data_IF_922282956873
#
_entry.id   IF_922282956873
#
_cell.length_a   1.000
_cell.length_b   1.000
_cell.length_c   1.000
_cell.angle_alpha   90.00
_cell.angle_beta   90.00
_cell.angle_gamma   90.00
#
_symmetry.space_group_name_H-M   'P 1'
#
loop_
_entity.id
_entity.type
_entity.pdbx_description
1 polymer ?
#
# COMPACT_ATOMS: atom_id res chain seq x y z
N UNK A 1 9.62 18.77 19.16
CA UNK A 1 8.63 18.29 20.11
C UNK A 1 8.02 17.10 18.89
N UNK A 2 7.50 16.26 19.90
CA UNK A 2 6.76 15.11 19.41
C UNK A 2 5.63 15.18 20.17
N UNK A 3 4.15 14.63 19.64
CA UNK A 3 3.22 14.70 20.15
C UNK A 3 2.43 13.15 20.79
N UNK A 4 2.56 13.66 21.88
CA UNK A 4 1.98 12.32 22.80
C UNK A 4 0.92 11.70 22.70
N UNK A 5 0.16 11.01 21.07
CA UNK A 5 -1.08 10.76 21.01
C UNK A 5 -1.49 9.97 21.92
N UNK A 6 -1.02 9.41 23.10
CA UNK A 6 -1.98 8.51 24.02
C UNK A 6 -2.37 9.54 25.31
N UNK A 7 -2.39 10.45 25.22
CA UNK A 7 -2.74 11.64 25.50
C UNK A 7 -3.98 12.06 25.49
N UNK A 8 -5.22 12.23 26.24
CA UNK A 8 -6.08 12.42 25.29
C UNK A 8 -6.47 14.31 25.45
N UNK A 9 -5.79 14.86 26.13
CA UNK A 9 -5.61 16.06 25.75
C UNK A 9 -4.58 16.54 24.59
N UNK A 10 -4.00 15.86 24.27
CA UNK A 10 -3.05 15.91 23.10
C UNK A 10 -3.90 15.32 21.70
N UNK A 11 -4.78 14.47 21.68
CA UNK A 11 -5.91 14.27 21.09
C UNK A 11 -6.88 15.31 20.75
N UNK A 12 -7.00 16.01 21.30
CA UNK A 12 -7.98 17.15 21.58
C UNK A 12 -7.55 18.57 21.03
N UNK A 13 -6.14 18.73 21.49
CA UNK A 13 -5.21 19.47 20.51
C UNK A 13 -5.10 19.36 19.42
N UNK A 14 -4.80 17.89 18.81
CA UNK A 14 -4.80 17.19 17.66
C UNK A 14 -6.16 17.69 16.45
N UNK A 15 -7.25 17.92 16.87
CA UNK A 15 -8.62 17.59 16.85
C UNK A 15 -8.59 19.23 15.87
N UNK A 16 -8.44 20.15 17.31
CA UNK A 16 -8.65 21.55 17.06
C UNK A 16 -7.45 22.09 15.79
N UNK A 17 -6.64 21.77 15.99
CA UNK A 17 -5.78 22.21 14.83
C UNK A 17 -5.75 21.62 13.60
N UNK A 18 -6.47 20.35 13.20
CA UNK A 18 -6.68 20.53 12.31
C UNK A 18 -8.08 20.62 11.66
N UNK A 19 -9.39 20.90 12.88
CA UNK A 19 -10.48 21.83 12.17
C UNK A 19 -9.92 23.46 12.06
N UNK A 20 -9.08 23.70 12.71
CA UNK A 20 -8.62 25.47 12.27
C UNK A 20 -7.95 25.00 10.84
N UNK A 21 -7.71 24.65 10.29
CA UNK A 21 -6.52 24.37 9.17
C UNK A 21 -7.35 24.12 8.53
N UNK A 22 -8.44 22.63 8.07
CA UNK A 22 -9.96 22.47 7.57
C UNK A 22 -10.34 24.15 7.26
N UNK A 23 -10.44 25.09 8.54
CA UNK A 23 -11.17 26.40 7.89
C UNK A 23 -10.69 27.20 6.86
N UNK A 24 -9.34 27.45 7.24
CA UNK A 24 -8.37 27.83 6.18
C UNK A 24 -8.18 27.31 4.67
N UNK A 25 -8.19 25.65 4.49
CA UNK A 25 -7.88 24.92 4.00
C UNK A 25 -9.10 23.67 3.63
N UNK A 26 -9.36 23.71 2.95
CA UNK A 26 -10.91 22.48 2.98
C UNK A 26 -10.33 20.82 2.14
N UNK A 27 -9.62 20.48 3.13
CA UNK A 27 -8.92 19.72 3.18
C UNK A 27 -10.47 18.05 2.79
N UNK A 28 -10.09 17.12 2.27
CA UNK A 28 -10.73 16.15 2.09
C UNK A 28 -10.34 14.73 3.08
N UNK A 29 -9.23 14.58 3.17
CA UNK A 29 -8.58 13.17 3.45
C UNK A 29 -7.05 13.53 4.12
N UNK A 30 -6.18 13.20 4.94
CA UNK A 30 -4.88 13.33 5.47
C UNK A 30 -3.57 12.09 4.62
N UNK A 31 -2.64 12.57 4.68
CA UNK A 31 -1.28 11.68 4.20
C UNK A 31 -0.30 11.70 5.77
N UNK A 32 -0.92 11.03 6.73
CA UNK A 32 0.03 10.98 8.14
C UNK A 32 1.81 10.55 7.14
N UNK A 33 2.78 10.77 7.29
CA UNK A 33 4.19 10.88 7.13
C UNK A 33 4.94 10.84 8.56
N UNK A 34 6.10 9.86 8.43
CA UNK A 34 7.40 10.47 9.42
C UNK A 34 7.10 9.94 11.28
N UNK A 35 5.69 9.30 10.88
CA UNK A 35 5.24 8.65 11.78
C UNK A 35 5.67 6.90 12.75
N UNK A 36 6.90 6.93 12.62
CA UNK A 36 7.49 5.84 13.38
C UNK A 36 7.59 5.95 14.55
N UNK A 37 7.63 7.20 15.33
CA UNK A 37 8.65 8.33 14.89
C UNK A 37 9.80 8.68 14.10
N UNK A 38 9.99 9.05 13.10
CA UNK A 38 11.05 9.70 12.52
C UNK A 38 12.15 10.93 13.15
N UNK A 39 13.57 11.03 13.31
CA UNK A 39 13.77 11.82 13.81
C UNK A 39 15.20 12.24 13.11
N UNK A 40 15.50 13.40 12.43
CA UNK A 40 16.44 13.85 11.96
C UNK A 40 17.84 14.04 12.60
N UNK A 41 17.51 14.32 14.00
CA UNK A 41 17.95 15.15 15.22
C UNK A 41 18.89 13.87 15.42
N UNK A 42 20.29 14.28 15.74
CA UNK A 42 20.99 13.23 16.51
C UNK A 42 20.56 12.68 18.40
N UNK A 43 20.80 11.66 18.29
CA UNK A 43 20.60 11.69 19.78
C UNK A 43 21.03 12.40 20.89
N UNK A 44 21.85 12.52 20.63
CA UNK A 44 23.27 13.74 21.41
C UNK A 44 22.56 15.36 21.74
N UNK A 45 22.11 15.82 20.38
CA UNK A 45 21.36 16.93 20.52
C UNK A 45 19.55 16.80 21.00
N UNK A 46 19.40 15.77 21.45
CA UNK A 46 18.29 15.69 22.32
C UNK A 46 18.69 15.10 23.52
N UNK A 47 19.66 15.25 23.95
CA UNK A 47 20.14 15.09 25.55
C UNK A 47 19.94 13.13 25.75
N UNK A 48 19.96 12.07 25.23
CA UNK A 48 19.64 11.01 25.49
C UNK A 48 21.15 10.75 26.10
N UNK A 49 20.52 9.64 27.02
CA UNK A 49 21.51 9.14 28.17
C UNK A 49 21.86 7.59 27.45
N UNK A 50 22.91 7.48 26.53
CA UNK A 50 22.93 6.36 26.03
C UNK A 50 23.91 4.87 26.82
N UNK A 51 24.20 5.67 28.44
CA UNK A 51 24.27 4.64 29.41
C UNK A 51 22.26 3.80 29.99
N UNK A 52 21.49 4.73 29.45
CA UNK A 52 20.46 4.36 30.21
C UNK A 52 19.71 3.04 29.95
N UNK A 53 19.31 1.99 31.06
CA UNK A 53 18.86 0.78 30.66
C UNK A 53 17.94 0.22 29.20
N UNK A 54 17.44 1.29 29.31
CA UNK A 54 15.97 1.50 27.93
C UNK A 54 16.80 1.73 26.63
N UNK A 55 17.89 2.79 26.67
CA UNK A 55 19.06 2.93 25.82
C UNK A 55 19.74 1.76 25.18
N UNK A 56 20.26 1.12 26.24
CA UNK A 56 21.27 -0.19 26.14
C UNK A 56 20.45 -1.50 26.46
N UNK A 57 19.58 -2.33 26.03
CA UNK A 57 19.25 -3.37 26.37
C UNK A 57 20.29 -4.62 26.12
N UNK A 58 20.24 -6.04 27.13
CA UNK A 58 21.12 -6.96 27.11
C UNK A 58 21.38 -7.28 25.78
N UNK A 59 20.00 -7.52 24.91
CA UNK A 59 19.90 -8.23 23.42
C UNK A 59 19.23 -7.26 22.92
N UNK A 60 20.24 -6.72 21.85
CA UNK A 60 19.54 -5.76 20.62
C UNK A 60 18.92 -6.40 19.29
N UNK A 61 17.98 -6.55 18.91
CA UNK A 61 17.22 -7.38 17.68
C UNK A 61 17.63 -6.45 16.51
N UNK A 62 18.68 -7.28 15.29
CA UNK A 62 18.90 -6.68 14.77
C UNK A 62 20.58 -6.08 14.53
N UNK A 63 20.94 -6.14 16.00
CA UNK A 63 22.06 -5.38 16.09
C UNK A 63 22.41 -3.86 16.16
N UNK A 64 21.04 -3.21 15.54
CA UNK A 64 20.69 -1.76 15.38
C UNK A 64 20.58 -1.03 16.48
N UNK A 65 20.90 -0.02 17.39
CA UNK A 65 19.89 0.07 18.36
C UNK A 65 18.59 1.04 18.24
N UNK A 66 17.68 0.61 19.57
CA UNK A 66 16.59 1.09 19.54
C UNK A 66 16.00 2.29 18.64
N UNK A 67 17.17 3.07 19.41
CA UNK A 67 16.65 4.58 19.12
C UNK A 67 17.47 5.58 17.58
N UNK A 68 17.85 4.23 16.35
CA UNK A 68 18.01 4.86 15.36
C UNK A 68 16.97 5.64 14.94
N UNK A 69 17.06 6.65 14.21
CA UNK A 69 16.87 7.27 13.37
C UNK A 69 15.18 7.50 14.11
N UNK A 70 14.69 7.31 15.57
CA UNK A 70 14.09 7.96 16.30
C UNK A 70 14.04 8.62 17.59
N UNK A 71 13.22 9.00 18.35
CA UNK A 71 13.63 9.27 20.08
C UNK A 71 14.02 8.86 20.76
N UNK A 72 14.78 8.99 22.24
CA UNK A 72 14.86 8.60 23.01
C UNK A 72 13.95 7.45 23.62
N UNK A 73 14.09 6.27 23.77
CA UNK A 73 13.55 4.96 24.39
C UNK A 73 12.72 5.26 26.00
N UNK A 74 13.91 5.55 26.70
CA UNK A 74 12.89 6.24 28.06
C UNK A 74 12.01 7.59 28.22
N UNK A 75 11.94 8.13 26.47
CA UNK A 75 10.80 9.24 26.67
C UNK A 75 9.40 8.66 27.05
N UNK A 76 9.12 9.23 27.78
CA UNK A 76 7.58 9.17 28.50
C UNK A 76 6.67 9.56 27.52
N UNK A 77 5.56 9.02 27.45
CA UNK A 77 4.10 9.17 26.78
C UNK A 77 3.27 8.75 28.33
N UNK A 78 1.72 9.34 28.09
CA UNK A 78 1.34 9.10 29.07
C UNK A 78 0.80 7.50 29.62
N UNK A 79 0.97 6.52 28.64
CA UNK A 79 0.18 5.36 28.41
C UNK A 79 1.88 4.58 29.22
N UNK A 80 2.93 5.41 29.07
CA UNK A 80 4.36 4.17 29.07
C UNK A 80 5.49 4.80 28.24
N UNK A 81 6.59 4.18 28.63
CA UNK A 81 7.98 4.38 27.90
C UNK A 81 7.93 4.57 26.73
N UNK A 82 8.87 5.17 25.60
CA UNK A 82 8.85 5.53 24.52
C UNK A 82 8.94 3.45 23.67
N UNK A 83 9.73 3.41 24.91
CA UNK A 83 10.06 1.83 24.61
C UNK A 83 9.08 0.79 24.51
N UNK A 84 8.10 0.90 25.53
CA UNK A 84 7.01 0.11 25.40
C UNK A 84 6.10 0.55 23.95
N UNK A 85 5.92 1.66 23.38
CA UNK A 85 5.29 2.57 22.56
C UNK A 85 5.42 3.19 21.22
N UNK A 86 6.87 2.63 21.07
CA UNK A 86 7.50 3.08 19.84
C UNK A 86 6.34 2.95 18.87
N UNK A 87 6.50 1.26 18.75
CA UNK A 87 5.76 0.26 17.16
C UNK A 87 4.07 1.09 17.31
N UNK A 88 4.05 1.66 18.51
CA UNK A 88 2.05 1.55 18.29
C UNK A 88 1.79 3.57 18.63
N UNK A 89 2.82 4.36 18.64
CA UNK A 89 2.50 5.58 18.03
C UNK A 89 2.03 5.97 16.93
N UNK A 90 2.15 5.47 15.55
CA UNK A 90 1.07 5.38 14.51
C UNK A 90 -0.17 5.16 14.74
N UNK A 91 -0.66 4.01 15.36
CA UNK A 91 -1.39 3.61 15.63
C UNK A 91 -2.11 5.08 16.53
N UNK A 92 -1.90 5.19 17.37
CA UNK A 92 -2.82 6.26 18.50
C UNK A 92 -3.00 7.78 17.46
N UNK A 93 -1.81 8.01 16.73
CA UNK A 93 -2.02 9.32 15.94
C UNK A 93 -3.35 8.71 14.48
N UNK A 94 -3.14 7.59 14.26
CA UNK A 94 -3.75 7.39 12.75
C UNK A 94 -5.47 7.16 13.75
N UNK A 95 -5.71 6.66 15.08
CA UNK A 95 -6.85 6.78 15.41
C UNK A 95 -7.66 8.18 15.67
N UNK A 96 -6.16 9.38 16.60
CA UNK A 96 -6.95 10.48 16.87
C UNK A 96 -7.72 11.44 15.57
N UNK A 97 -6.44 11.06 14.22
CA UNK A 97 -6.89 12.29 13.23
C UNK A 97 -8.14 11.07 12.28
N UNK A 98 -8.39 9.98 12.62
CA UNK A 98 -9.52 9.13 12.34
C UNK A 98 -10.84 10.40 13.09
N UNK A 99 -10.30 10.64 14.38
CA UNK A 99 -11.57 10.87 15.36
C UNK A 99 -11.85 12.58 14.73
N UNK A 100 -10.84 13.14 14.47
CA UNK A 100 -11.03 14.35 14.19
C UNK A 100 -11.15 14.24 12.92
N UNK A 101 -11.28 13.69 12.05
CA UNK A 101 -11.43 13.80 10.63
C UNK A 101 -12.89 13.68 10.36
N UNK A 102 -14.13 12.34 11.54
CA UNK A 102 -14.93 12.62 11.57
C UNK A 102 -16.02 13.37 12.42
N UNK A 103 -15.22 14.26 13.08
CA UNK A 103 -15.94 15.66 13.52
C UNK A 103 -15.62 16.54 12.56
N UNK A 104 -14.67 16.92 11.64
CA UNK A 104 -15.05 17.76 10.47
C UNK A 104 -15.94 17.65 9.51
N UNK A 105 -15.40 16.49 9.15
CA UNK A 105 -16.52 15.50 7.82
C UNK A 105 -17.62 14.99 8.28
N UNK A 106 -19.13 15.80 8.86
CA UNK A 106 -19.57 15.03 9.56
C UNK A 106 -20.46 14.01 8.79
N UNK A 107 -20.66 13.16 9.25
CA UNK A 107 -21.57 11.71 8.01
C UNK A 107 -20.83 11.03 7.12
N UNK A 108 -19.31 11.84 6.94
CA UNK A 108 -18.36 10.88 5.81
C UNK A 108 -17.43 10.12 6.34
N UNK A 109 -17.53 9.22 5.47
CA UNK A 109 -16.00 8.56 5.92
C UNK A 109 -14.61 9.28 5.81
N UNK A 110 -14.12 9.32 6.71
CA UNK A 110 -12.26 9.51 6.73
C UNK A 110 -11.72 8.85 5.65
N UNK A 111 -10.61 9.50 4.89
CA UNK A 111 -9.37 8.88 4.17
C UNK A 111 -8.21 9.27 5.10
N UNK A 112 -7.32 8.33 5.25
CA UNK A 112 -6.28 8.57 6.11
C UNK A 112 -5.37 7.71 5.49
N UNK A 113 -4.06 8.01 5.07
CA UNK A 113 -2.84 7.16 4.16
C UNK A 113 -1.96 7.13 5.68
N UNK A 114 -0.83 6.34 5.68
CA UNK A 114 -0.16 6.35 7.03
C UNK A 114 0.87 6.28 6.50
N UNK A 115 2.21 6.33 7.22
CA UNK A 115 3.63 5.18 6.75
C UNK A 115 3.63 4.35 7.22
N UNK A 116 4.00 4.58 8.86
CA UNK A 116 4.12 3.35 10.15
C UNK A 116 2.46 2.88 10.56
N UNK A 117 2.85 1.47 10.76
CA UNK A 117 1.80 0.70 11.03
C UNK A 117 1.73 -0.18 12.07
N UNK A 118 0.98 -0.52 12.88
CA UNK A 118 0.73 -2.25 13.93
C UNK A 118 -0.56 -2.19 13.59
N UNK A 119 -0.37 -3.55 14.82
CA UNK A 119 -1.81 -4.62 14.11
C UNK A 119 -3.26 -4.05 14.41
N UNK A 120 -3.69 -3.97 13.69
CA UNK A 120 -5.19 -3.62 13.83
C UNK A 120 -5.21 -2.40 13.35
N UNK A 121 -4.69 -1.29 13.03
CA UNK A 121 -4.21 -0.05 12.44
C UNK A 121 -5.27 -0.40 11.04
N UNK A 122 -5.64 -0.91 10.31
CA UNK A 122 -6.31 -1.12 8.87
C UNK A 122 -8.01 -0.89 9.34
N UNK A 123 -8.07 -0.59 10.43
CA UNK A 123 -9.57 -0.10 10.98
C UNK A 123 -9.52 1.44 10.56
N UNK A 124 -8.41 2.03 10.94
CA UNK A 124 -7.81 3.41 10.75
C UNK A 124 -7.76 4.08 9.53
N UNK A 125 -6.67 3.59 9.15
CA UNK A 125 -5.96 3.89 7.79
C UNK A 125 -5.92 2.85 6.68
N UNK A 126 -5.33 3.64 5.51
CA UNK A 126 -4.93 2.77 4.58
C UNK A 126 -3.07 3.10 4.38
N UNK A 127 -2.48 2.05 4.19
CA UNK A 127 -0.73 1.91 4.35
C UNK A 127 -0.59 2.39 2.75
N UNK A 128 0.96 2.90 2.71
CA UNK A 128 1.29 2.32 1.17
C UNK A 128 3.05 1.94 1.70
N UNK A 129 3.56 1.59 0.57
CA UNK A 129 5.11 0.92 0.90
C UNK A 129 5.89 2.06 1.11
N UNK A 130 5.74 3.16 1.41
CA UNK A 130 6.67 4.07 1.40
C UNK A 130 7.79 4.22 0.63
N UNK A 131 9.21 4.78 0.88
CA UNK A 131 9.91 5.41 0.06
C UNK A 131 10.75 4.57 -0.56
N UNK A 132 10.28 3.73 -2.25
CA UNK A 132 10.42 2.69 -2.59
C UNK A 132 11.46 3.26 -4.12
N UNK A 133 12.14 2.31 -4.56
CA UNK A 133 13.38 3.36 -6.11
C UNK A 133 12.60 2.58 -7.10
N UNK A 134 12.52 3.77 -8.26
CA UNK A 134 12.15 3.13 -9.51
C UNK A 134 12.89 2.17 -10.33
N UNK A 135 13.08 1.20 -10.15
CA UNK A 135 13.73 -0.43 -10.13
C UNK A 135 12.33 -1.33 -10.33
N UNK A 136 13.03 -2.30 -11.45
CA UNK A 136 11.81 -3.43 -11.82
C UNK A 136 11.73 -4.09 -10.55
N UNK A 137 12.91 -4.43 -9.81
CA UNK A 137 12.85 -4.97 -8.43
C UNK A 137 11.93 -4.32 -7.47
N UNK A 138 11.57 -3.40 -7.65
CA UNK A 138 10.60 -2.50 -6.81
C UNK A 138 9.37 -3.12 -7.23
N UNK A 139 9.26 -2.82 -8.24
CA UNK A 139 7.84 -3.21 -9.15
C UNK A 139 7.36 -4.97 -8.32
N UNK A 140 8.21 -5.34 -8.75
CA UNK A 140 8.10 -6.60 -8.26
C UNK A 140 7.32 -6.99 -6.59
N UNK A 141 8.54 -6.24 -5.78
CA UNK A 141 8.34 -6.62 -4.74
C UNK A 141 6.95 -6.25 -4.13
N UNK A 142 6.21 -4.74 -5.02
CA UNK A 142 5.07 -4.42 -4.47
C UNK A 142 4.35 -5.78 -4.13
N UNK A 143 4.15 -6.78 -5.16
CA UNK A 143 2.94 -7.40 -5.26
C UNK A 143 3.29 -8.23 -3.85
N UNK A 144 4.17 -8.71 -3.77
CA UNK A 144 4.51 -9.68 -2.22
C UNK A 144 4.15 -8.70 -0.91
N UNK A 145 4.08 -7.26 -0.91
CA UNK A 145 3.92 -6.70 0.10
C UNK A 145 2.35 -6.58 0.43
N UNK A 146 1.88 -6.01 -1.19
CA UNK A 146 0.38 -5.85 -1.07
C UNK A 146 -0.61 -7.09 -0.48
N UNK A 147 0.15 -8.19 -0.80
CA UNK A 147 -0.54 -9.70 -0.55
C UNK A 147 -0.43 -9.36 0.78
N UNK A 148 0.56 -9.50 1.59
CA UNK A 148 1.29 -9.03 3.10
C UNK A 148 0.31 -8.33 3.95
N UNK A 149 0.17 -7.33 3.44
CA UNK A 149 -0.54 -6.15 4.04
C UNK A 149 -2.44 -6.71 4.08
N UNK A 150 -2.96 -7.11 2.58
CA UNK A 150 -4.09 -7.59 2.97
C UNK A 150 -4.13 -8.94 3.87
N UNK A 151 -3.11 -9.68 4.18
CA UNK A 151 -3.29 -10.68 4.94
C UNK A 151 -3.33 -10.10 6.42
N UNK A 152 -2.87 -9.41 6.54
CA UNK A 152 -3.03 -9.07 8.18
C UNK A 152 -3.89 -7.60 8.22
N UNK A 153 -4.93 -7.54 7.66
CA UNK A 153 -6.15 -7.27 7.97
C UNK A 153 -5.90 -5.47 6.88
N UNK A 154 -4.95 -4.76 6.13
CA UNK A 154 -5.23 -3.60 5.53
C UNK A 154 -5.27 -3.62 4.14
N UNK A 155 -6.32 -4.01 3.79
CA UNK A 155 -6.75 -4.24 2.31
C UNK A 155 -6.58 -3.03 1.41
N UNK A 156 -7.06 -1.44 1.53
CA UNK A 156 -6.45 -0.24 1.13
C UNK A 156 -5.26 -0.31 1.22
N UNK A 157 -4.29 -0.44 -0.08
CA UNK A 157 -2.63 -0.42 -0.09
C UNK A 157 -2.36 -0.32 -1.48
N UNK A 158 -0.87 0.17 -1.53
CA UNK A 158 0.00 0.11 -2.46
C UNK A 158 1.09 0.67 -2.75
N UNK A 159 1.63 0.58 -4.03
CA UNK A 159 3.02 1.61 -3.80
C UNK A 159 2.66 2.88 -4.52
N UNK A 160 4.07 3.60 -4.63
CA UNK A 160 4.54 4.44 -5.43
C UNK A 160 4.53 4.04 -6.62
N UNK A 161 3.67 4.58 -7.88
CA UNK A 161 3.82 4.14 -9.18
C UNK A 161 4.87 4.65 -9.63
N UNK A 162 5.43 3.84 -10.53
CA UNK A 162 6.96 4.53 -11.50
C UNK A 162 7.62 4.52 -10.51
N UNK A 163 8.25 4.43 -8.96
CA UNK A 163 8.90 4.58 -8.00
C UNK A 163 8.97 6.10 -7.17
N UNK A 164 9.50 5.88 -6.08
CA UNK A 164 8.90 7.66 -5.26
C UNK A 164 11.13 7.77 -5.79
N UNK A 165 11.89 7.13 -5.33
CA UNK A 165 13.49 7.82 -5.14
C UNK A 165 14.13 6.95 -7.16
N UNK A 166 14.68 8.30 -7.39
CA UNK A 166 15.33 8.37 -8.54
C UNK A 166 14.55 8.32 -10.14
N UNK A 167 15.25 8.42 -10.75
CA UNK A 167 14.50 8.75 -12.16
C UNK A 167 14.10 7.36 -12.96
N UNK A 168 12.77 7.13 -12.64
CA UNK A 168 11.88 6.17 -13.91
C UNK A 168 12.87 6.12 -15.18
N UNK A 169 11.84 5.13 -15.64
CA UNK A 169 11.97 5.22 -17.47
C UNK A 169 10.83 4.55 -18.19
N UNK A 170 10.48 5.39 -19.06
CA UNK A 170 9.49 4.77 -20.48
C UNK A 170 8.82 3.60 -19.73
N UNK A 171 9.64 2.54 -20.19
CA UNK A 171 9.29 1.46 -19.98
C UNK A 171 8.96 0.60 -18.29
N UNK A 172 9.83 1.10 -17.83
CA UNK A 172 9.24 0.95 -16.35
C UNK A 172 7.70 1.62 -15.66
N UNK A 173 7.66 2.78 -15.91
CA UNK A 173 6.99 3.89 -15.83
C UNK A 173 5.63 3.12 -16.69
N UNK A 174 5.35 2.73 -17.68
CA UNK A 174 4.29 2.06 -18.12
C UNK A 174 3.79 0.73 -17.66
N UNK A 175 5.28 -0.28 -17.70
CA UNK A 175 4.34 -1.67 -16.88
C UNK A 175 4.10 -1.13 -15.63
N UNK A 176 4.59 -0.09 -14.60
CA UNK A 176 3.98 0.39 -13.04
C UNK A 176 2.84 0.60 -13.34
N UNK A 177 2.18 1.43 -14.47
CA UNK A 177 0.67 1.87 -14.27
C UNK A 177 -0.07 0.65 -14.37
N UNK A 178 1.01 -0.17 -15.66
CA UNK A 178 -0.13 -1.42 -16.10
C UNK A 178 -0.44 -2.42 -14.67
N UNK A 179 0.68 -2.57 -13.61
CA UNK A 179 -0.05 -3.06 -12.58
C UNK A 179 -0.50 -2.15 -11.26
N UNK A 180 -0.08 -0.76 -11.11
CA UNK A 180 -0.85 -0.01 -10.13
C UNK A 180 -1.73 0.20 -10.23
N UNK A 181 -2.30 0.50 -11.56
CA UNK A 181 -3.76 0.30 -11.63
C UNK A 181 -4.43 -0.68 -11.14
N UNK A 182 -4.44 -1.95 -10.21
CA UNK A 182 -4.94 -2.93 -9.60
C UNK A 182 -4.56 -3.10 -8.44
N UNK A 183 -3.49 -2.13 -7.93
CA UNK A 183 -3.21 -2.10 -6.68
C UNK A 183 -4.64 -1.82 -5.63
N UNK A 184 -4.99 -1.71 -4.83
CA UNK A 184 -6.52 -1.43 -4.29
C UNK A 184 -6.21 0.06 -3.72
N UNK A 185 -4.92 0.83 -3.54
CA UNK A 185 -4.79 1.99 -2.92
C UNK A 185 -3.40 1.89 -4.63
N UNK A 186 -4.41 3.24 -5.25
CA UNK A 186 -3.27 3.95 -6.56
C UNK A 186 -2.80 5.01 -6.56
N UNK A 187 -1.39 5.06 -6.55
CA UNK A 187 -1.34 6.52 -6.90
C UNK A 187 0.09 6.80 -7.36
N UNK A 188 0.18 7.45 -7.81
CA UNK A 188 1.78 7.79 -8.76
C UNK A 188 2.03 9.17 -7.98
N UNK A 189 3.49 9.13 -7.26
CA UNK A 189 4.02 10.11 -6.39
C UNK A 189 5.49 9.86 -6.29
N UNK A 190 6.32 10.94 -6.42
CA UNK A 190 7.73 11.00 -6.53
C UNK A 190 8.46 12.01 -5.80
N UNK A 191 9.40 11.85 -5.52
CA UNK A 191 10.55 12.45 -4.94
C UNK A 191 10.83 13.78 -5.49
N UNK A 192 11.68 14.77 -4.62
CA UNK A 192 11.63 15.98 -5.56
C UNK A 192 12.77 16.52 -6.19
N UNK A 193 13.80 15.51 -5.82
CA UNK A 193 14.62 15.99 -6.86
C UNK A 193 15.11 14.91 -8.23
N UNK A 194 13.46 14.35 -9.08
CA UNK A 194 13.86 13.45 -9.79
C UNK A 194 12.90 14.05 -10.89
N UNK A 195 12.66 13.69 -12.29
CA UNK A 195 11.96 13.97 -13.69
C UNK A 195 10.76 13.43 -13.09
N UNK A 196 9.74 14.95 -13.64
CA UNK A 196 8.60 14.72 -13.56
C UNK A 196 7.91 13.20 -14.57
N UNK A 197 7.33 12.50 -13.58
CA UNK A 197 6.63 10.95 -14.05
C UNK A 197 5.14 10.87 -14.40
N UNK A 198 4.58 11.59 -13.96
CA UNK A 198 3.16 11.71 -14.02
C UNK A 198 2.78 11.20 -15.79
N UNK A 199 1.64 10.31 -15.95
CA UNK A 199 1.55 9.70 -17.62
C UNK A 199 2.01 11.09 -18.25
N UNK A 200 1.49 12.16 -18.57
CA UNK A 200 1.71 13.21 -19.80
C UNK A 200 3.00 13.01 -19.93
N UNK A 201 3.93 13.92 -18.97
CA UNK A 201 5.20 13.71 -18.57
C UNK A 201 6.15 12.91 -19.14
N UNK A 202 5.51 11.62 -18.77
CA UNK A 202 6.45 10.47 -19.50
C UNK A 202 6.13 10.10 -21.02
N UNK A 203 5.26 11.01 -21.66
CA UNK A 203 5.03 10.88 -22.66
C UNK A 203 4.40 9.48 -23.36
N UNK A 204 3.65 9.87 -24.73
CA UNK A 204 2.44 9.71 -25.16
C UNK A 204 2.34 7.28 -25.10
N UNK A 205 4.16 6.60 -24.99
CA UNK A 205 3.51 5.04 -24.24
C UNK A 205 2.86 5.05 -22.90
N UNK A 206 3.51 5.82 -22.01
CA UNK A 206 3.03 5.72 -20.23
C UNK A 206 1.79 6.19 -20.03
N UNK A 207 1.14 7.53 -21.21
CA UNK A 207 -0.35 8.16 -21.25
C UNK A 207 -1.25 6.83 -21.62
N UNK A 208 -0.82 6.18 -22.76
CA UNK A 208 -1.46 5.24 -23.67
C UNK A 208 -1.75 4.33 -22.48
N UNK A 209 -0.48 3.50 -21.79
CA UNK A 209 -1.17 2.42 -20.78
C UNK A 209 -1.39 2.63 -19.79
N UNK A 210 -1.08 4.16 -19.17
CA UNK A 210 -1.81 4.39 -17.71
C UNK A 210 -3.39 4.91 -17.86
N UNK A 211 -3.65 5.63 -19.20
CA UNK A 211 -5.12 5.36 -19.26
C UNK A 211 -6.09 3.99 -19.31
N UNK A 212 -4.94 3.13 -20.41
CA UNK A 212 -5.85 1.98 -20.78
C UNK A 212 -6.17 1.02 -19.09
N UNK A 213 -5.16 0.94 -18.52
CA UNK A 213 -5.21 0.44 -17.18
C UNK A 213 -6.40 1.40 -16.29
N UNK A 214 -6.27 2.64 -16.27
CA UNK A 214 -6.88 3.03 -15.29
C UNK A 214 -8.71 3.30 -15.87
N UNK A 215 -9.15 2.78 -16.77
CA UNK A 215 -9.81 2.29 -18.01
C UNK A 215 -11.38 1.57 -17.16
N UNK A 216 -9.70 0.39 -17.13
CA UNK A 216 -10.06 -1.02 -16.76
C UNK A 216 -10.08 -1.20 -15.34
N UNK A 217 -9.39 -0.32 -14.43
CA UNK A 217 -9.44 0.19 -12.86
C UNK A 217 -10.94 0.66 -12.42
N UNK A 218 -11.40 2.16 -13.18
CA UNK A 218 -12.66 3.17 -13.33
C UNK A 218 -13.80 1.78 -13.34
N UNK A 219 -13.88 0.97 -14.39
CA UNK A 219 -14.73 -0.03 -15.06
C UNK A 219 -15.37 -0.75 -13.60
N UNK A 220 -14.61 -1.54 -13.29
CA UNK A 220 -14.20 -2.36 -12.06
C UNK A 220 -14.15 -1.93 -10.48
N UNK A 221 -14.67 -0.10 -10.25
CA UNK A 221 -14.74 -0.06 -9.36
C UNK A 221 -15.86 -0.42 -8.30
N UNK A 222 -16.98 -1.08 -9.16
CA UNK A 222 -18.24 -1.58 -8.24
C UNK A 222 -17.75 -3.39 -7.26
N UNK A 223 -17.29 -3.42 -8.53
CA UNK A 223 -16.52 -5.03 -8.01
C UNK A 223 -15.47 -4.68 -6.64
N UNK A 224 -14.43 -3.55 -7.27
CA UNK A 224 -13.53 -3.38 -5.93
C UNK A 224 -13.61 -3.09 -4.42
N UNK A 225 -15.06 -2.17 -4.33
CA UNK A 225 -16.20 -1.64 -3.42
C UNK A 225 -16.95 -2.47 -2.70
N UNK A 226 -17.04 -3.50 -3.31
CA UNK A 226 -17.66 -5.08 -3.04
C UNK A 226 -16.74 -5.60 -2.22
N UNK A 227 -15.74 -5.82 -2.88
CA UNK A 227 -14.26 -6.26 -1.73
C UNK A 227 -14.22 -5.27 -0.98
N UNK A 228 -14.07 -4.63 -1.13
CA UNK A 228 -13.75 -4.13 0.53
C UNK A 228 -14.97 -3.93 1.39
N UNK A 229 -15.91 -3.42 1.24
CA UNK A 229 -17.27 -3.87 1.55
C UNK A 229 -17.21 -5.20 3.02
N UNK A 230 -16.70 -6.85 1.54
CA UNK A 230 -16.91 -7.77 2.25
C UNK A 230 -15.22 -7.96 2.91
N UNK A 231 -14.47 -6.54 3.03
CA UNK A 231 -13.44 -6.87 3.99
C UNK A 231 -13.88 -6.21 5.15
N UNK A 232 -14.67 -5.45 4.76
CA UNK A 232 -15.14 -4.43 6.54
C UNK A 232 -16.00 -5.43 7.50
N UNK A 233 -16.81 -6.32 6.93
CA UNK A 233 -18.15 -6.97 7.44
C UNK A 233 -17.51 -8.38 7.75
N UNK A 234 -16.33 -9.17 6.82
CA UNK A 234 -16.14 -10.42 7.24
C UNK A 234 -14.88 -10.76 7.42
N UNK A 235 -13.77 -9.41 7.21
CA UNK A 235 -12.29 -9.79 7.52
C UNK A 235 -11.82 -10.21 6.39
N UNK A 236 -12.26 -10.10 5.08
CA UNK A 236 -11.92 -10.61 3.86
C UNK A 236 -11.35 -10.00 3.30
N UNK A 237 -9.88 -10.51 2.76
CA UNK A 237 -8.77 -10.04 1.69
C UNK A 237 -9.75 -9.38 -0.17
N UNK A 238 -8.88 -8.23 0.22
CA UNK A 238 -9.63 -7.38 -0.89
C UNK A 238 -8.62 -7.83 -2.43
N UNK A 239 -7.38 -8.08 -2.08
CA UNK A 239 -6.17 -8.46 -2.85
C UNK A 239 -5.64 -9.72 -2.47
N UNK A 240 -5.78 -10.75 -3.06
CA UNK A 240 -5.19 -12.27 -2.60
C UNK A 240 -4.43 -12.98 -3.53
N UNK A 241 -3.41 -13.67 -2.87
CA UNK A 241 -2.53 -14.85 -3.79
C UNK A 241 -3.74 -15.82 -4.11
N UNK A 242 -3.20 -16.25 -4.89
CA UNK A 242 -3.85 -17.36 -5.46
C UNK A 242 -4.18 -17.80 -4.71
N UNK A 243 -3.26 -18.78 -4.09
CA UNK A 243 -3.38 -19.94 -2.81
C UNK A 243 -4.61 -20.24 -1.78
N UNK A 244 -4.88 -18.77 -1.69
CA UNK A 244 -6.06 -18.40 -0.80
C UNK A 244 -7.47 -18.84 -1.66
N UNK A 245 -8.00 -19.02 -2.80
CA UNK A 245 -8.58 -19.65 -3.91
C UNK A 245 -8.63 -21.10 -4.33
N UNK A 246 -7.22 -21.47 -4.06
CA UNK A 246 -6.59 -22.90 -4.59
C UNK A 246 -6.19 -23.11 -3.96
N UNK A 247 -6.43 -23.91 -2.52
CA UNK A 247 -5.81 -24.13 -1.74
C UNK A 247 -4.81 -25.89 -1.66
N UNK A 248 -5.27 -26.19 -2.64
CA UNK A 248 -4.99 -28.11 -2.89
C UNK A 248 -4.04 -27.50 -3.84
N UNK A 249 -3.51 -26.65 -4.45
CA UNK A 249 -2.31 -27.13 -5.20
C UNK A 249 -1.39 -25.79 -4.60
N UNK A 250 -0.18 -27.13 -4.01
CA UNK A 250 0.72 -26.73 -3.72
C UNK A 250 2.23 -26.05 -4.52
N UNK A 251 1.45 -25.61 -5.74
CA UNK A 251 2.23 -24.86 -6.53
C UNK A 251 2.67 -23.15 -6.21
N UNK A 252 1.58 -22.97 -5.85
CA UNK A 252 0.88 -21.56 -5.81
C UNK A 252 1.40 -20.66 -4.71
N UNK A 253 1.59 -21.82 -3.63
CA UNK A 253 2.30 -21.39 -2.32
C UNK A 253 3.90 -20.52 -2.51
N UNK A 254 4.19 -20.87 -3.43
CA UNK A 254 5.69 -19.83 -3.65
C UNK A 254 5.32 -18.91 -4.69
N UNK A 255 3.75 -18.89 -5.30
CA UNK A 255 4.15 -17.76 -6.43
C UNK A 255 3.51 -16.46 -5.71
N UNK A 256 4.21 -15.29 -6.13
CA UNK A 256 3.93 -13.69 -5.51
C UNK A 256 4.05 -12.95 -6.83
N UNK A 257 4.12 -13.55 -7.99
CA UNK A 257 3.97 -12.61 -9.20
C UNK A 257 2.82 -12.38 -10.28
N UNK A 258 2.09 -13.33 -9.51
CA UNK A 258 0.26 -13.01 -9.76
C UNK A 258 -0.71 -12.80 -8.38
N UNK A 259 -1.51 -12.49 -9.16
CA UNK A 259 -2.56 -12.06 -7.31
C UNK A 259 -4.21 -11.71 -8.23
N UNK A 260 -4.80 -11.97 -7.76
CA UNK A 260 -6.68 -11.82 -7.49
C UNK A 260 -7.19 -10.71 -6.55
N UNK A 261 -8.20 -10.10 -7.40
CA UNK A 261 -9.22 -9.15 -7.04
C UNK A 261 -9.94 -10.11 -6.39
N UNK A 262 -10.72 -10.54 -5.18
CA UNK A 262 -11.46 -11.35 -4.21
C UNK A 262 -10.80 -12.40 -5.20
N UNK A 263 -12.03 -13.22 -5.78
CA UNK A 263 -12.18 -14.93 -6.15
C UNK A 263 -12.21 -15.00 -7.79
N UNK A 264 -12.51 -13.94 -8.51
CA UNK A 264 -12.91 -13.70 -9.57
C UNK A 264 -12.08 -13.24 -11.02
N UNK A 265 -11.06 -11.84 -10.80
CA UNK A 265 -10.40 -11.51 -11.19
C UNK A 265 -8.67 -11.35 -11.15
N UNK A 266 -8.08 -12.15 -11.94
CA UNK A 266 -6.39 -12.18 -11.98
C UNK A 266 -5.65 -11.64 -12.86
N UNK A 267 -4.81 -11.09 -12.46
CA UNK A 267 -3.73 -10.24 -12.78
C UNK A 267 -2.35 -10.68 -13.20
N UNK A 268 -2.45 -10.38 -14.14
CA UNK A 268 -0.44 -11.25 -14.61
C UNK A 268 0.61 -10.37 -15.22
N UNK A 269 1.01 -9.70 -14.23
CA UNK A 269 1.55 -8.47 -14.55
C UNK A 269 3.10 -8.85 -15.99
N UNK A 270 3.42 -8.15 -16.48
CA UNK A 270 4.99 -7.83 -16.96
C UNK A 270 5.70 -7.25 -15.74
N UNK A 271 6.93 -8.52 -15.42
CA UNK A 271 7.14 -7.83 -14.08
C UNK A 271 9.26 -7.71 -14.61
N UNK A 272 9.22 -8.21 -16.10
CA UNK A 272 10.65 -8.06 -16.14
C UNK A 272 10.89 -7.09 -17.37
N UNK A 273 12.59 -6.45 -17.19
CA UNK A 273 12.50 -5.64 -18.40
C UNK A 273 13.01 -6.25 -19.44
N UNK A 274 12.57 -5.48 -20.66
CA UNK A 274 12.54 -6.18 -22.23
C UNK A 274 11.66 -6.76 -22.25
N UNK A 275 10.83 -7.13 -21.57
CA UNK A 275 9.54 -9.12 -21.87
C UNK A 275 8.51 -8.41 -22.59
N UNK A 276 8.35 -8.57 -23.40
CA UNK A 276 7.20 -8.85 -24.14
C UNK A 276 5.87 -9.65 -23.86
N UNK A 277 6.25 -10.84 -22.83
CA UNK A 277 5.59 -11.84 -22.82
C UNK A 277 5.91 -12.48 -21.18
N UNK A 278 4.56 -13.00 -20.58
CA UNK A 278 4.45 -13.30 -19.44
C UNK A 278 4.36 -14.93 -19.08
N UNK A 279 5.28 -15.15 -18.20
CA UNK A 279 4.44 -17.09 -17.93
C UNK A 279 3.35 -16.86 -17.02
N UNK A 280 2.13 -17.35 -17.08
CA UNK A 280 0.88 -17.20 -16.05
C UNK A 280 0.66 -18.29 -16.34
N UNK A 281 0.67 -19.16 -14.73
CA UNK A 281 -0.10 -20.32 -14.40
C UNK A 281 -1.92 -19.79 -14.40
N UNK A 282 -2.59 -21.01 -14.92
CA UNK A 282 -3.77 -20.84 -14.90
C UNK A 282 -4.30 -21.87 -13.33
N UNK A 283 -4.74 -21.80 -12.38
CA UNK A 283 -5.09 -22.76 -11.52
C UNK A 283 -6.28 -23.65 -12.37
N UNK A 284 -6.64 -24.68 -11.66
CA UNK A 284 -7.82 -25.38 -12.02
C UNK A 284 -8.79 -24.63 -12.16
N UNK A 285 -9.69 -24.79 -13.66
CA UNK A 285 -10.84 -24.07 -13.46
C UNK A 285 -10.47 -23.39 -14.93
N UNK A 286 -11.85 -22.79 -15.69
CA UNK A 286 -11.96 -22.13 -16.92
C UNK A 286 -11.17 -20.49 -16.99
N UNK A 287 -10.93 -20.03 -17.70
CA UNK A 287 -10.31 -18.02 -17.46
C UNK A 287 -10.54 -17.73 -18.88
N UNK A 288 -11.25 -16.55 -18.80
CA UNK A 288 -11.62 -15.52 -19.70
C UNK A 288 -10.55 -14.34 -19.83
N UNK A 289 -9.82 -14.15 -20.63
CA UNK A 289 -8.65 -13.17 -20.60
C UNK A 289 -9.51 -12.33 -20.96
N UNK A 290 -9.47 -10.85 -20.68
CA UNK A 290 -9.89 -9.69 -21.82
C UNK A 290 -9.27 -9.26 -23.38
N UNK A 291 -8.57 -10.86 -23.63
CA UNK A 291 -8.35 -10.71 -25.04
C UNK A 291 -8.99 -11.64 -25.96
N UNK A 292 -10.23 -11.99 -25.29
CA UNK A 292 -11.28 -13.13 -26.21
C UNK A 292 -10.65 -14.45 -25.90
N UNK A 293 -9.41 -14.70 -24.98
CA UNK A 293 -8.68 -15.99 -25.56
C UNK A 293 -9.87 -16.63 -23.79
N UNK A 294 -9.58 -18.20 -23.80
CA UNK A 294 -9.84 -19.03 -23.03
C UNK A 294 -8.80 -19.80 -22.66
N UNK A 295 -8.78 -20.25 -21.65
CA UNK A 295 -7.74 -20.91 -20.99
C UNK A 295 -8.42 -21.68 -19.99
N UNK A 296 -8.08 -23.20 -19.61
CA UNK A 296 -8.64 -24.43 -18.85
C UNK A 296 -7.28 -24.78 -17.90
N UNK A 297 -7.56 -24.40 -17.33
CA UNK A 297 -6.05 -24.88 -15.78
C UNK A 297 -6.34 -26.23 -15.48
N UNK A 298 -5.23 -26.69 -14.61
CA UNK A 298 -4.33 -26.30 -14.40
C UNK A 298 -3.27 -26.29 -15.73
N UNK A 299 -2.50 -25.50 -16.27
CA UNK A 299 -1.80 -24.98 -17.18
C UNK A 299 -0.94 -24.22 -17.02
N UNK A 300 0.19 -23.81 -17.72
CA UNK A 300 1.08 -22.43 -17.73
C UNK A 300 1.20 -22.58 -18.96
N UNK A 301 0.68 -20.92 -19.26
CA UNK A 301 0.78 -20.45 -20.67
C UNK A 301 1.97 -19.00 -20.64
N UNK A 302 2.51 -18.69 -21.54
CA UNK A 302 3.33 -17.71 -22.00
C UNK A 302 2.24 -16.85 -22.63
N UNK A 303 1.64 -15.37 -21.99
CA UNK A 303 0.73 -15.18 -22.83
C UNK A 303 1.53 -13.24 -23.62
N UNK A 304 1.09 -12.92 -24.42
CA UNK A 304 1.75 -11.67 -24.67
C UNK A 304 1.28 -10.58 -24.12
N UNK A 305 2.39 -9.64 -23.32
CA UNK A 305 2.02 -8.30 -22.85
C UNK A 305 1.89 -7.31 -23.47
N UNK A 306 0.78 -6.87 -24.81
CA UNK A 306 0.86 -5.51 -24.91
C UNK A 306 1.07 -4.38 -24.34
N UNK A 307 1.71 -3.40 -25.01
CA UNK A 307 2.37 -2.09 -24.51
C UNK A 307 1.40 -1.49 -23.92
N UNK A 308 -0.29 -1.46 -24.20
CA UNK A 308 -1.09 -0.37 -23.74
C UNK A 308 -2.20 -1.33 -22.83
N UNK A 309 -2.44 -2.69 -23.16
CA UNK A 309 -3.14 -3.58 -22.36
C UNK A 309 -2.78 -3.97 -21.79
N UNK A 310 -3.21 -4.25 -20.11
CA UNK A 310 -3.21 -4.85 -18.90
C UNK A 310 -3.38 -6.26 -19.45
N UNK A 311 -2.32 -7.26 -18.94
CA UNK A 311 -3.61 -8.83 -18.90
C UNK A 311 -4.70 -8.92 -17.99
N UNK A 312 -5.41 -9.14 -18.05
CA UNK A 312 -6.73 -9.74 -16.94
C UNK A 312 -7.47 -10.55 -17.23
N UNK A 313 -7.70 -11.73 -16.67
CA UNK A 313 -8.17 -12.87 -16.42
C UNK A 313 -9.58 -13.04 -15.82
N UNK A 314 -10.48 -13.39 -16.19
CA UNK A 314 -11.93 -13.85 -15.25
C UNK A 314 -12.00 -14.78 -15.12
N UNK A 315 -12.48 -15.17 -13.66
CA UNK A 315 -12.71 -16.80 -13.93
C UNK A 315 -13.89 -16.98 -13.83
N UNK A 316 -14.21 -18.12 -14.65
CA UNK A 316 -15.67 -18.39 -14.44
C UNK A 316 -16.24 -19.00 -13.42
N UNK A 317 -17.59 -18.69 -13.57
CA UNK A 317 -18.55 -19.06 -12.26
C UNK A 317 -18.96 -18.04 -11.58
N UNK A 318 -18.42 -16.93 -11.83
CA UNK A 318 -18.39 -15.51 -11.00
C UNK A 318 -18.83 -14.68 -11.82
N UNK A 319 -19.86 -13.04 -11.47
CA UNK A 319 -20.23 -12.00 -11.93
C UNK A 319 -19.71 -10.99 -11.44
N UNK A 320 -18.85 -10.44 -12.55
CA UNK A 320 -18.21 -8.81 -11.58
C UNK A 320 -19.29 -7.55 -12.56
N UNK A 321 -19.47 -7.25 -11.45
CA UNK A 321 -20.15 -5.73 -11.15
C UNK A 321 -19.35 -4.52 -12.08
N UNK A 322 -19.81 -3.86 -12.94
CA UNK A 322 -18.96 -3.01 -13.76
C UNK A 322 -20.09 -1.78 -13.95
N UNK A 323 -19.37 -0.26 -14.00
CA UNK A 323 -19.62 0.74 -14.69
C UNK A 323 -19.31 1.86 -15.56
#
# INVERSE_FOLDING_TARGET
>A
VWLDFTNPETMNFWKEQLQQFHNEIQFDALWLDMNEPYNFRSLKDMNCDMNDTLMNIPYTPGYDPLSSSTICMYAKHTLGSHFDLHTLYSFYESKATVDALRSIHKQKRPFVVSRSTAAGQGRYTSHWNGDITSEWSSMRNTITNMLTFNIIGMPLIGADICGFMRNTTVDLCLRWHQLGAFYSFSRNHNDYDTIDQDPVAMGPKVTAAAKKSLEYRYALLPYLYTLFYKAHLYGRTVVRPLFYEFTNDTKLYKMNEQFMWGSAVMFNPALYEGRDTVSTYFPKGQWFSNFNKEYFGPITVTIKTEIDVPNINFRAGYIVPMQ
#
